data_IF_680643170065
#
_entry.id   IF_680643170065
#
_cell.length_a   1.000
_cell.length_b   1.000
_cell.length_c   1.000
_cell.angle_alpha   90.00
_cell.angle_beta   90.00
_cell.angle_gamma   90.00
#
_symmetry.space_group_name_H-M   'P 1'
#
loop_
_entity.id
_entity.type
_entity.pdbx_description
1 polymer ?
#
# COMPACT_ATOMS: atom_id res chain seq x y z
N UNK A 1 -45.04 4.27 -2.20
CA UNK A 1 -44.52 3.26 -2.40
C UNK A 1 -43.10 3.31 -3.30
N UNK A 2 -42.23 4.26 -2.65
CA UNK A 2 -41.17 4.77 -3.17
C UNK A 2 -40.20 4.71 -1.65
N UNK A 3 -40.12 3.73 -1.32
CA UNK A 3 -38.78 3.60 -0.47
C UNK A 3 -37.88 2.50 -0.56
N UNK A 4 -38.30 1.95 -1.34
CA UNK A 4 -37.46 0.81 -2.29
C UNK A 4 -36.16 1.00 -3.29
N UNK A 5 -36.86 1.55 -3.54
CA UNK A 5 -35.80 2.21 -5.25
C UNK A 5 -34.99 3.11 -4.35
N UNK A 6 -34.70 3.71 -3.09
CA UNK A 6 -33.65 4.78 -2.89
C UNK A 6 -33.04 4.01 -2.11
N UNK A 7 -32.94 2.91 -0.91
CA UNK A 7 -32.78 1.93 -0.01
C UNK A 7 -31.27 1.32 -1.22
N UNK A 8 -31.94 0.90 -2.53
CA UNK A 8 -31.11 0.50 -3.39
C UNK A 8 -30.03 1.12 -4.09
N UNK A 9 -30.87 2.77 -4.49
CA UNK A 9 -29.54 3.69 -5.30
C UNK A 9 -28.38 3.83 -3.96
N UNK A 10 -28.87 3.75 -2.73
CA UNK A 10 -28.18 3.95 -1.35
C UNK A 10 -27.14 2.78 -1.66
N UNK A 11 -27.42 1.96 -1.38
CA UNK A 11 -26.57 0.48 -1.17
C UNK A 11 -25.58 0.50 -2.46
N UNK A 12 -25.64 0.91 -4.10
CA UNK A 12 -25.04 1.31 -4.73
C UNK A 12 -24.08 2.09 -4.83
N UNK A 13 -24.85 3.53 -4.17
CA UNK A 13 -23.27 4.27 -3.92
C UNK A 13 -22.90 3.97 -2.75
N UNK A 14 -23.30 3.23 -1.75
CA UNK A 14 -22.12 3.51 -0.71
C UNK A 14 -21.36 2.13 -1.17
N UNK A 15 -22.09 1.30 -1.67
CA UNK A 15 -20.91 0.03 -2.40
C UNK A 15 -19.39 0.34 -3.43
N UNK A 16 -20.27 1.44 -4.20
CA UNK A 16 -19.34 2.47 -4.78
C UNK A 16 -18.15 2.82 -4.17
N UNK A 17 -18.31 3.67 -2.72
CA UNK A 17 -17.14 4.81 -1.95
C UNK A 17 -16.38 3.17 -1.62
N UNK A 18 -16.91 2.21 -1.22
CA UNK A 18 -16.26 1.35 -0.19
C UNK A 18 -15.13 0.61 -1.03
N UNK A 19 -15.52 0.07 -2.29
CA UNK A 19 -14.73 -0.61 -3.18
C UNK A 19 -13.21 0.33 -4.07
N UNK A 20 -13.55 1.77 -3.52
CA UNK A 20 -12.63 2.81 -4.11
C UNK A 20 -11.59 3.57 -2.96
N UNK A 21 -12.58 3.12 -1.46
CA UNK A 21 -11.81 3.55 -0.57
C UNK A 21 -10.95 1.93 0.27
N UNK A 22 -11.42 0.60 0.14
CA UNK A 22 -10.75 -0.54 -0.11
C UNK A 22 -9.47 -0.86 -0.39
N UNK A 23 -9.18 -0.57 -1.71
CA UNK A 23 -8.22 -0.66 -2.76
C UNK A 23 -6.96 0.38 -2.37
N UNK A 24 -7.58 1.46 -1.63
CA UNK A 24 -6.08 2.71 -1.48
C UNK A 24 -5.82 1.95 0.33
N UNK A 25 -6.69 1.66 0.58
CA UNK A 25 -6.18 0.88 2.51
C UNK A 25 -5.53 -0.41 2.26
N UNK A 26 -5.48 -1.02 1.16
CA UNK A 26 -4.77 -2.18 0.93
C UNK A 26 -3.56 -1.72 -0.09
N UNK A 27 -3.64 -0.59 -0.71
CA UNK A 27 -1.90 0.31 -0.80
C UNK A 27 -1.11 0.47 0.07
N UNK A 28 -1.76 1.29 1.35
CA UNK A 28 -1.51 2.11 2.16
C UNK A 28 -0.76 0.67 3.47
N UNK A 29 -1.95 -0.38 3.31
CA UNK A 29 -1.21 -1.61 4.44
C UNK A 29 -0.34 -2.24 3.64
N UNK A 30 0.56 -2.38 2.27
CA UNK A 30 1.23 -2.78 1.46
C UNK A 30 2.67 -1.79 2.22
N UNK A 31 2.36 -0.54 1.75
CA UNK A 31 3.52 0.20 2.10
C UNK A 31 3.80 0.45 3.41
N UNK A 32 3.00 -0.34 4.90
CA UNK A 32 2.94 -0.34 5.69
C UNK A 32 4.04 -1.51 5.96
N UNK A 33 3.26 -2.58 5.85
CA UNK A 33 4.28 -3.92 5.45
C UNK A 33 5.71 -3.94 4.59
N UNK A 34 6.49 -3.03 3.50
CA UNK A 34 7.26 -2.79 2.67
C UNK A 34 8.01 -1.90 3.92
N UNK A 35 7.61 -1.02 4.39
CA UNK A 35 8.21 -0.25 5.23
C UNK A 35 9.04 -1.29 6.49
N UNK A 36 7.89 -2.12 6.85
CA UNK A 36 8.71 -3.05 8.61
C UNK A 36 9.49 -3.86 7.55
N UNK A 37 9.80 -4.33 7.01
CA UNK A 37 10.49 -5.05 6.35
C UNK A 37 12.10 -4.40 6.23
N UNK A 38 12.01 -3.19 4.79
CA UNK A 38 12.95 -2.70 5.26
C UNK A 38 13.60 -2.06 6.51
N UNK A 39 12.82 -1.69 7.58
CA UNK A 39 13.12 -1.28 8.42
C UNK A 39 14.18 -2.40 9.63
N UNK A 40 13.62 -3.76 9.77
CA UNK A 40 14.34 -4.94 9.89
C UNK A 40 15.60 -5.33 9.15
N UNK A 41 15.47 -5.37 7.83
CA UNK A 41 16.36 -5.96 6.76
C UNK A 41 17.56 -4.98 6.64
N UNK A 42 17.07 -3.72 6.88
CA UNK A 42 18.40 -2.76 6.89
C UNK A 42 19.46 -3.13 7.86
N UNK A 43 18.94 -3.27 9.41
CA UNK A 43 20.04 -3.63 10.25
C UNK A 43 20.49 -4.43 10.47
N UNK A 44 19.98 -5.38 9.55
CA UNK A 44 20.19 -7.02 9.34
C UNK A 44 21.51 -7.46 9.28
N UNK A 45 21.07 -6.91 7.42
CA UNK A 45 22.10 -6.71 6.16
C UNK A 45 23.39 -6.20 7.11
N UNK A 46 23.61 -4.95 7.59
CA UNK A 46 24.49 -3.73 7.89
C UNK A 46 25.31 -4.93 9.55
N UNK A 47 24.47 -5.75 9.74
CA UNK A 47 25.13 -6.47 10.75
C UNK A 47 25.76 -7.62 10.44
N UNK A 48 25.69 -8.29 9.51
CA UNK A 48 26.15 -9.37 9.07
C UNK A 48 27.62 -8.85 8.13
N UNK A 49 28.73 -10.11 8.31
CA UNK A 49 30.12 -10.19 7.80
C UNK A 49 30.50 -9.50 6.77
N UNK A 50 29.74 -10.32 5.72
CA UNK A 50 29.11 -10.78 4.59
C UNK A 50 27.75 -9.99 3.46
N UNK A 51 27.04 -9.56 4.69
CA UNK A 51 25.45 -9.50 4.56
C UNK A 51 25.40 -8.20 3.15
N UNK A 52 25.82 -7.39 3.02
CA UNK A 52 26.30 -6.12 2.04
C UNK A 52 26.64 -6.84 0.73
N UNK A 53 27.50 -7.61 0.33
CA UNK A 53 27.77 -8.09 -0.67
C UNK A 53 26.81 -8.97 -1.37
N UNK A 54 26.24 -10.16 -0.29
CA UNK A 54 25.03 -10.64 -0.44
C UNK A 54 23.67 -10.18 -0.97
N UNK A 55 23.13 -9.13 -0.16
CA UNK A 55 21.74 -8.63 0.02
C UNK A 55 21.62 -7.58 -0.76
N UNK A 56 22.58 -6.56 -1.39
CA UNK A 56 22.59 -5.49 -2.06
C UNK A 56 21.44 -5.53 -2.59
N UNK A 57 21.23 -6.32 -3.80
CA UNK A 57 20.54 -6.35 -5.50
C UNK A 57 18.89 -6.08 -4.16
N UNK A 58 18.95 -7.26 -2.92
CA UNK A 58 17.66 -7.26 -2.02
C UNK A 58 16.82 -6.01 -1.58
N UNK A 59 17.70 -5.11 -0.79
CA UNK A 59 17.90 -4.22 -0.32
C UNK A 59 17.71 -2.72 -1.21
N UNK A 60 18.00 -3.11 -2.51
CA UNK A 60 17.80 -1.84 -3.56
C UNK A 60 16.80 -2.02 -4.27
N UNK A 61 16.08 -3.48 -4.49
CA UNK A 61 15.06 -3.74 -5.07
C UNK A 61 13.57 -3.75 -3.82
N UNK A 62 14.07 -3.77 -2.22
CA UNK A 62 12.96 -3.48 -1.46
C UNK A 62 12.74 -1.79 -1.95
N UNK A 63 13.77 -1.28 -1.84
CA UNK A 63 14.04 0.38 -1.33
C UNK A 63 13.25 1.19 -2.43
N UNK A 64 13.28 0.53 -3.74
CA UNK A 64 12.40 1.04 -5.32
C UNK A 64 11.76 0.86 -4.80
N UNK A 65 10.84 -0.38 -4.94
CA UNK A 65 9.77 -1.10 -4.71
C UNK A 65 8.73 0.25 -3.55
N UNK A 66 9.65 0.44 -2.39
CA UNK A 66 8.96 0.72 -1.22
C UNK A 66 8.60 2.69 -1.73
N UNK A 67 9.79 2.92 -2.72
CA UNK A 67 9.47 4.33 -3.11
C UNK A 67 8.20 4.55 -4.38
N UNK A 68 8.36 3.28 -5.37
CA UNK A 68 6.98 3.02 -6.06
C UNK A 68 6.19 2.92 -5.56
N UNK A 69 5.48 2.59 -4.31
CA UNK A 69 4.56 2.42 -3.63
C UNK A 69 3.97 3.78 -2.89
N UNK A 70 5.14 4.64 -2.03
CA UNK A 70 5.12 5.70 -1.64
C UNK A 70 4.43 7.00 -2.77
N UNK A 71 4.51 6.70 -4.20
CA UNK A 71 4.39 7.30 -5.12
C UNK A 71 2.81 7.02 -5.79
N UNK A 72 2.87 5.75 -5.45
CA UNK A 72 1.59 5.67 -6.20
C UNK A 72 0.67 5.19 -5.05
N UNK A 73 0.65 4.99 -4.00
CA UNK A 73 -0.53 6.05 -2.88
C UNK A 73 -0.88 7.39 -2.79
N UNK A 74 0.24 8.34 -2.88
CA UNK A 74 0.01 9.81 -3.29
C UNK A 74 -1.09 10.18 -4.31
N UNK A 75 -0.81 8.78 -5.59
CA UNK A 75 -1.33 9.53 -6.72
C UNK A 75 -3.05 8.75 -6.17
N UNK A 76 -3.20 7.58 -5.78
CA UNK A 76 -4.67 7.04 -5.59
C UNK A 76 -5.11 7.84 -5.02
N UNK A 77 -4.24 8.80 -3.42
CA UNK A 77 -5.04 9.61 -2.64
C UNK A 77 -5.71 10.82 -3.25
N UNK A 78 -4.88 11.15 -4.28
CA UNK A 78 -5.55 12.15 -5.39
C UNK A 78 -6.47 11.97 -6.18
N UNK A 79 -6.72 10.75 -6.61
CA UNK A 79 -7.58 10.41 -7.27
C UNK A 79 -9.06 10.00 -6.17
N UNK A 80 -8.69 9.79 -4.82
CA UNK A 80 -10.02 9.63 -4.01
C UNK A 80 -10.49 10.68 -3.41
N UNK A 81 -9.76 11.19 -3.44
CA UNK A 81 -10.28 12.77 -2.79
C UNK A 81 -11.16 13.70 -3.88
#
# INVERSE_FOLDING_TARGET
MIEGSNGIVHLLVVWRIISMTIAFQLAVFALIATSSILLISVPVVFASPDGWSSNKNFLFSGTSLWIGLVFLVGILNSLIS
#
